data_IF_626465296254
#
_entry.id   IF_626465296254
#
_cell.length_a   1.000
_cell.length_b   1.000
_cell.length_c   1.000
_cell.angle_alpha   90.00
_cell.angle_beta   90.00
_cell.angle_gamma   90.00
#
_symmetry.space_group_name_H-M   'P 1'
#
loop_
_entity.id
_entity.type
_entity.pdbx_description
1 polymer ?
#
# COMPACT_ATOMS: atom_id res chain seq x y z
N UNK A 1 1.89 16.12 12.88
CA UNK A 1 1.03 16.12 11.52
C UNK A 1 1.41 16.93 10.28
N UNK A 2 1.80 18.22 10.77
CA UNK A 2 1.67 18.97 9.57
C UNK A 2 2.62 18.35 9.06
N UNK A 3 4.13 18.32 8.96
CA UNK A 3 4.82 17.22 7.88
C UNK A 3 4.29 16.59 7.02
N UNK A 4 3.77 15.80 7.44
CA UNK A 4 2.97 14.45 6.98
C UNK A 4 2.43 14.78 5.72
N UNK A 5 1.59 15.90 5.68
CA UNK A 5 0.44 16.45 4.90
C UNK A 5 1.27 17.51 3.77
N UNK A 6 2.58 18.33 4.53
CA UNK A 6 3.09 18.93 3.84
C UNK A 6 3.37 17.98 2.43
N UNK A 7 4.32 17.00 2.99
CA UNK A 7 4.84 15.76 1.96
C UNK A 7 3.99 15.02 1.17
N UNK A 8 2.81 14.77 1.71
CA UNK A 8 1.79 14.12 0.58
C UNK A 8 0.71 15.06 -0.19
N UNK A 9 1.00 16.47 0.44
CA UNK A 9 0.63 17.62 -0.91
C UNK A 9 1.85 17.61 -1.83
N UNK A 10 3.24 17.72 -1.28
CA UNK A 10 4.54 17.86 -2.27
C UNK A 10 4.58 16.47 -3.45
N UNK A 11 4.23 15.43 -3.20
CA UNK A 11 4.46 14.34 -3.91
C UNK A 11 3.17 14.65 -4.59
N UNK A 12 2.08 14.96 -4.48
CA UNK A 12 0.72 14.92 -5.08
C UNK A 12 0.48 16.05 -6.12
N UNK A 13 1.13 17.08 -5.97
CA UNK A 13 1.90 18.41 -6.84
C UNK A 13 3.17 17.96 -7.94
N UNK A 14 3.66 16.96 -7.44
CA UNK A 14 5.23 17.08 -8.32
C UNK A 14 4.01 15.38 -9.31
N UNK A 15 3.23 14.55 -8.91
CA UNK A 15 2.57 13.77 -9.51
C UNK A 15 1.67 14.19 -10.70
N UNK A 16 1.13 15.95 -10.48
CA UNK A 16 0.13 16.29 -11.40
C UNK A 16 0.96 17.31 -12.61
N UNK A 17 2.19 17.55 -12.01
CA UNK A 17 2.86 18.54 -12.12
C UNK A 17 3.54 18.45 -14.07
N UNK A 18 4.07 18.68 -14.84
CA UNK A 18 4.52 19.18 -16.18
C UNK A 18 5.48 17.86 -16.22
N UNK A 19 6.81 17.52 -15.10
CA UNK A 19 7.42 17.10 -14.90
C UNK A 19 7.08 15.49 -14.03
N UNK A 20 5.94 15.07 -14.62
CA UNK A 20 5.37 13.98 -14.03
C UNK A 20 6.74 12.92 -14.06
N UNK A 21 7.03 12.40 -13.02
CA UNK A 21 8.06 11.36 -13.01
C UNK A 21 7.68 10.06 -13.97
N UNK A 22 6.50 10.02 -14.27
CA UNK A 22 5.61 9.16 -14.98
C UNK A 22 6.01 8.87 -16.18
N UNK A 23 6.14 10.34 -16.68
CA UNK A 23 6.77 11.00 -17.81
C UNK A 23 7.64 10.85 -18.08
N UNK A 24 8.34 11.25 -17.07
CA UNK A 24 10.34 11.46 -17.02
C UNK A 24 10.25 10.34 -16.99
N UNK A 25 10.07 9.33 -16.30
CA UNK A 25 10.50 7.86 -16.40
C UNK A 25 10.08 7.09 -17.80
N UNK A 26 9.47 7.46 -18.84
CA UNK A 26 8.97 7.00 -19.90
C UNK A 26 10.00 7.28 -20.64
N UNK A 27 10.29 8.54 -21.04
CA UNK A 27 10.96 9.51 -21.99
C UNK A 27 11.99 9.50 -21.92
N UNK A 28 12.97 9.59 -20.39
CA UNK A 28 14.58 9.25 -19.77
C UNK A 28 14.61 8.27 -19.79
N UNK A 29 16.50 7.58 -20.35
CA UNK A 29 16.96 6.82 -19.91
C UNK A 29 17.16 6.54 -18.38
N UNK A 30 15.86 6.05 -17.67
CA UNK A 30 16.11 5.37 -16.43
C UNK A 30 15.96 4.01 -16.28
N UNK A 31 16.62 3.16 -15.45
CA UNK A 31 16.81 2.00 -15.18
C UNK A 31 15.33 1.91 -14.69
N UNK A 32 14.48 0.67 -15.35
CA UNK A 32 13.48 0.22 -14.65
C UNK A 32 12.80 0.12 -13.08
N UNK A 33 14.07 -0.59 -12.28
CA UNK A 33 14.11 -0.30 -10.86
C UNK A 33 14.05 0.63 -10.15
N UNK A 34 14.43 1.71 -10.84
CA UNK A 34 14.45 3.18 -10.68
C UNK A 34 12.63 3.55 -10.49
N UNK A 35 12.72 3.28 -11.84
CA UNK A 35 11.43 3.96 -12.15
C UNK A 35 10.11 3.16 -11.10
N UNK A 36 10.21 2.17 -10.90
CA UNK A 36 9.35 1.33 -9.85
C UNK A 36 9.42 1.75 -8.69
N UNK A 37 10.74 2.37 -8.08
CA UNK A 37 11.26 2.82 -6.40
C UNK A 37 10.10 4.29 -6.75
N UNK A 38 10.19 5.15 -7.81
CA UNK A 38 9.82 6.68 -7.73
C UNK A 38 8.16 6.65 -7.78
N UNK A 39 7.45 5.47 -8.67
CA UNK A 39 6.48 6.05 -8.41
C UNK A 39 5.79 4.57 -7.51
N UNK A 40 6.67 3.83 -6.66
CA UNK A 40 5.90 4.03 -5.03
C UNK A 40 5.86 5.03 -4.26
N UNK A 41 6.77 5.26 -4.32
CA UNK A 41 6.70 6.99 -3.48
C UNK A 41 5.97 7.89 -4.14
N UNK A 42 5.43 8.04 -5.27
CA UNK A 42 4.48 9.02 -5.51
C UNK A 42 2.92 8.43 -4.90
N UNK A 43 3.17 7.08 -5.34
CA UNK A 43 1.34 5.98 -4.99
C UNK A 43 1.09 6.20 -3.31
N UNK A 44 2.35 6.48 -2.71
CA UNK A 44 2.12 6.23 -1.02
C UNK A 44 1.03 7.30 -0.33
N UNK A 45 1.10 8.72 -1.45
CA UNK A 45 0.02 9.82 -0.76
C UNK A 45 -1.37 9.51 -1.28
N UNK A 46 -1.70 8.36 -2.41
CA UNK A 46 -3.04 8.40 -3.22
C UNK A 46 -3.23 7.06 -2.32
N UNK A 47 -2.56 6.20 -1.83
CA UNK A 47 -2.86 4.43 -1.04
C UNK A 47 -3.74 5.21 0.21
N UNK A 48 -3.93 6.24 1.06
CA UNK A 48 -4.96 6.75 1.92
C UNK A 48 -6.08 6.47 1.48
N UNK A 49 -6.85 6.59 0.19
CA UNK A 49 -7.96 6.62 -0.34
C UNK A 49 -8.63 4.87 0.37
N UNK A 50 -8.40 4.49 -0.67
CA UNK A 50 -8.24 2.68 -0.91
C UNK A 50 -8.58 2.26 0.65
N UNK A 51 -7.40 2.73 1.66
CA UNK A 51 -7.21 2.39 3.03
C UNK A 51 -8.53 2.93 3.67
N UNK A 52 -8.68 4.41 3.35
CA UNK A 52 -9.94 4.73 4.37
C UNK A 52 -10.78 4.10 4.03
N UNK A 53 -11.40 3.34 2.62
CA UNK A 53 -12.66 2.77 2.24
C UNK A 53 -12.24 1.22 3.17
N UNK A 54 -11.25 0.72 3.06
CA UNK A 54 -10.94 -0.51 3.48
C UNK A 54 -11.31 -0.52 4.81
N UNK A 55 -10.59 0.48 5.44
CA UNK A 55 -11.17 1.26 7.17
C UNK A 55 -12.88 1.06 7.76
N UNK A 56 -13.70 1.36 6.65
CA UNK A 56 -15.21 1.89 7.03
C UNK A 56 -15.49 0.41 6.67
N UNK A 57 -15.12 -0.71 5.93
CA UNK A 57 -16.12 -1.69 5.50
C UNK A 57 -16.52 -2.67 6.50
N UNK A 58 -15.11 -2.87 7.37
CA UNK A 58 -15.82 -3.46 9.07
C UNK A 58 -17.23 -3.01 9.28
N UNK A 59 -16.80 -1.65 9.54
CA UNK A 59 -18.46 -1.04 10.11
C UNK A 59 -19.68 -1.31 9.30
N UNK A 60 -19.61 -1.14 7.93
CA UNK A 60 -20.34 -1.66 7.07
C UNK A 60 -20.85 -2.86 7.33
N UNK A 61 -19.96 -3.83 7.23
CA UNK A 61 -20.47 -4.90 7.54
C UNK A 61 -21.24 -5.66 8.70
N UNK A 62 -20.92 -4.79 9.74
CA UNK A 62 -21.11 -5.01 10.96
C UNK A 62 -23.30 -4.25 10.76
N UNK A 63 -23.09 -3.36 10.40
CA UNK A 63 -24.10 -3.08 10.07
C UNK A 63 -25.62 -3.86 9.74
N UNK A 64 -24.66 -4.09 7.78
CA UNK A 64 -25.33 -4.68 6.87
C UNK A 64 -25.76 -6.72 7.66
N UNK A 65 -25.02 -6.83 8.14
CA UNK A 65 -24.98 -8.53 8.89
C UNK A 65 -24.25 -8.95 7.58
N UNK A 66 -23.87 -8.17 7.17
CA UNK A 66 -22.96 -8.63 5.62
C UNK A 66 -21.25 -9.25 5.96
N UNK A 67 -20.96 -10.73 5.66
CA UNK A 67 -19.51 -10.71 6.13
C UNK A 67 -18.59 -10.88 4.64
N UNK A 68 -17.42 -9.77 4.90
CA UNK A 68 -16.63 -9.76 4.11
C UNK A 68 -15.93 -10.82 4.15
N UNK A 69 -15.51 -11.54 5.37
CA UNK A 69 -13.99 -12.82 5.62
C UNK A 69 -14.64 -13.86 5.34
N UNK A 70 -14.10 -14.49 4.53
CA UNK A 70 -14.51 -15.77 4.47
C UNK A 70 -14.77 -16.88 5.81
N UNK A 71 -15.73 -17.56 5.72
CA UNK A 71 -15.94 -18.59 7.09
C UNK A 71 -15.10 -19.27 7.14
N UNK A 72 -14.45 -19.95 8.30
CA UNK A 72 -13.85 -20.96 9.08
C UNK A 72 -13.72 -22.25 8.22
N UNK A 73 -14.98 -22.60 7.59
CA UNK A 73 -15.20 -23.39 7.19
C UNK A 73 -15.09 -23.64 6.08
N UNK A 74 -14.55 -22.33 5.42
CA UNK A 74 -14.08 -22.12 3.62
C UNK A 74 -12.77 -22.61 3.61
N UNK A 75 -12.25 -23.17 2.34
CA UNK A 75 -10.58 -22.96 2.03
C UNK A 75 -10.17 -21.97 2.02
N UNK A 76 -10.67 -20.87 1.63
CA UNK A 76 -10.16 -19.55 1.33
C UNK A 76 -9.20 -18.83 2.58
N UNK A 77 -10.22 -19.51 3.69
CA UNK A 77 -9.99 -18.97 5.32
C UNK A 77 -8.38 -19.47 5.53
N UNK A 78 -7.90 -20.45 5.05
CA UNK A 78 -6.56 -21.50 4.90
C UNK A 78 -5.15 -20.37 4.42
N UNK A 79 -5.65 -19.54 3.06
CA UNK A 79 -4.95 -18.52 2.21
C UNK A 79 -4.76 -17.40 2.85
N UNK A 80 -5.73 -17.03 4.15
CA UNK A 80 -5.59 -15.92 4.78
C UNK A 80 -4.83 -16.16 5.87
N UNK A 81 -4.35 -17.45 6.84
CA UNK A 81 -4.01 -17.66 7.55
C UNK A 81 -2.44 -17.73 7.08
N UNK A 82 -2.24 -18.84 5.74
CA UNK A 82 -0.79 -18.87 4.96
C UNK A 82 -0.10 -17.21 4.69
N UNK A 83 -0.68 -16.26 4.18
CA UNK A 83 -0.24 -15.10 4.07
C UNK A 83 -0.12 -14.20 5.49
N UNK A 84 -0.77 -14.25 6.47
CA UNK A 84 -0.44 -13.90 7.67
C UNK A 84 0.92 -14.68 8.33
N UNK A 85 0.71 -16.11 8.68
CA UNK A 85 2.15 -16.38 9.01
C UNK A 85 3.74 -16.03 8.10
N UNK A 86 3.34 -16.22 6.61
CA UNK A 86 4.55 -15.95 5.99
C UNK A 86 4.37 -14.54 5.79
N UNK A 87 4.15 -13.54 6.32
CA UNK A 87 3.99 -11.72 6.86
C UNK A 87 4.97 -11.63 7.44
N UNK A 88 4.40 -12.57 8.94
CA UNK A 88 5.58 -12.15 10.25
C UNK A 88 6.54 -12.54 10.25
N UNK A 89 6.86 -13.90 9.40
CA UNK A 89 7.80 -14.42 9.56
C UNK A 89 8.72 -13.65 8.52
N UNK A 90 8.61 -12.95 7.44
CA UNK A 90 9.36 -12.41 6.59
C UNK A 90 10.12 -10.95 7.20
N UNK A 91 8.69 -10.52 8.30
CA UNK A 91 8.75 -9.08 9.07
C UNK A 91 9.85 -9.68 9.45
N UNK A 92 9.75 -10.62 11.10
CA UNK A 92 10.54 -10.82 11.55
C UNK A 92 12.13 -11.22 10.95
N UNK A 93 12.05 -11.98 9.76
CA UNK A 93 13.36 -12.31 8.86
C UNK A 93 14.18 -10.38 8.53
N UNK A 94 13.24 -9.72 8.46
CA UNK A 94 13.97 -8.30 7.90
C UNK A 94 14.24 -8.06 9.35
N UNK A 95 13.73 -7.48 10.39
CA UNK A 95 14.14 -6.96 11.62
C UNK A 95 15.59 -7.94 12.36
N UNK A 96 15.88 -9.28 12.12
CA UNK A 96 16.71 -9.87 12.23
C UNK A 96 18.37 -9.32 11.40
N UNK A 97 17.79 -9.17 10.18
CA UNK A 97 18.37 -8.65 8.98
C UNK A 97 19.55 -7.17 9.34
N UNK A 98 18.20 -6.21 9.62
CA UNK A 98 18.28 -4.97 9.53
C UNK A 98 19.82 -4.75 11.04
N UNK A 99 19.80 -5.44 11.66
CA UNK A 99 21.31 -5.32 13.06
C UNK A 99 19.98 -5.32 14.24
N UNK A 100 19.19 -5.92 14.66
CA UNK A 100 18.82 -6.11 15.98
C UNK A 100 18.19 -7.69 16.40
#
# INVERSE_FOLDING_TARGET
>A
MTQQKRWATGLLEVLLSKDCPILATLFAKLHWRQCLAYLWIFMWGLRSIPELCYAFLPAYCIITNSHFLPKVQEQAFYIAIVVFVIYHLYTLSEYLRAGL
#
